data_IF_718464060889
#
_entry.id   IF_718464060889
#
_cell.length_a   1.000
_cell.length_b   1.000
_cell.length_c   1.000
_cell.angle_alpha   90.00
_cell.angle_beta   90.00
_cell.angle_gamma   90.00
#
_symmetry.space_group_name_H-M   'P 1'
#
loop_
_entity.id
_entity.type
_entity.pdbx_description
1 polymer ?
#
# COMPACT_ATOMS: atom_id res chain seq x y z
N UNK A 1 19.80 22.78 -10.16
CA UNK A 1 21.50 22.31 -11.03
C UNK A 1 21.41 21.28 -9.65
N UNK A 2 21.60 21.46 -8.44
CA UNK A 2 22.04 20.42 -7.64
C UNK A 2 20.74 19.15 -7.05
N UNK A 3 19.72 19.33 -6.98
CA UNK A 3 18.47 18.53 -7.64
C UNK A 3 18.51 17.65 -9.13
N UNK A 4 19.15 18.29 -10.08
CA UNK A 4 18.62 17.62 -11.68
C UNK A 4 19.98 16.35 -10.80
N UNK A 5 20.83 16.96 -10.39
CA UNK A 5 22.20 16.07 -10.56
C UNK A 5 21.98 14.51 -9.50
N UNK A 6 21.87 14.81 -8.71
CA UNK A 6 20.76 14.00 -7.29
C UNK A 6 19.83 13.21 -8.04
N UNK A 7 18.79 13.48 -8.86
CA UNK A 7 18.10 13.11 -9.45
C UNK A 7 18.68 11.74 -10.77
N UNK A 8 19.68 12.37 -11.15
CA UNK A 8 20.80 11.91 -12.24
C UNK A 8 21.23 10.67 -10.98
N UNK A 9 22.04 10.79 -10.32
CA UNK A 9 23.15 10.12 -9.49
C UNK A 9 22.32 8.94 -9.38
N UNK A 10 20.76 9.03 -8.45
CA UNK A 10 19.82 8.25 -7.67
C UNK A 10 19.04 7.46 -9.12
N UNK A 11 18.93 7.61 -10.32
CA UNK A 11 18.61 6.70 -11.79
C UNK A 11 19.94 5.81 -12.45
N UNK A 12 21.29 6.22 -12.17
CA UNK A 12 22.08 5.92 -12.38
C UNK A 12 22.67 4.67 -11.14
N UNK A 13 22.05 5.18 -10.37
CA UNK A 13 22.50 3.63 -9.22
C UNK A 13 21.07 2.81 -9.79
N UNK A 14 20.16 3.09 -9.36
CA UNK A 14 18.83 2.46 -9.82
C UNK A 14 19.06 1.15 -10.77
N UNK A 15 19.26 1.75 -12.08
CA UNK A 15 19.69 0.97 -13.22
C UNK A 15 20.76 0.15 -13.30
N UNK A 16 22.13 0.73 -12.77
CA UNK A 16 23.41 -0.17 -12.01
C UNK A 16 22.69 -1.17 -11.20
N UNK A 17 21.84 -1.30 -10.45
CA UNK A 17 21.45 -2.20 -9.66
C UNK A 17 20.71 -3.37 -9.88
N UNK A 18 19.48 -2.91 -11.18
CA UNK A 18 18.90 -3.59 -11.77
C UNK A 18 19.53 -4.15 -13.24
N UNK A 19 20.83 -3.51 -13.74
CA UNK A 19 21.82 -4.65 -14.68
C UNK A 19 22.14 -5.66 -14.09
N UNK A 20 22.46 -5.36 -12.51
CA UNK A 20 23.52 -6.12 -11.82
C UNK A 20 22.91 -7.07 -11.27
N UNK A 21 21.37 -6.91 -10.97
CA UNK A 21 20.55 -8.32 -10.68
C UNK A 21 19.82 -8.96 -11.93
N UNK A 22 19.73 -8.54 -13.07
CA UNK A 22 19.35 -9.32 -14.47
C UNK A 22 20.32 -10.15 -15.14
N UNK A 23 21.75 -9.24 -14.89
CA UNK A 23 22.96 -9.92 -15.30
C UNK A 23 23.19 -11.82 -15.30
N UNK A 24 22.93 -11.39 -13.74
CA UNK A 24 23.23 -13.06 -13.33
C UNK A 24 21.67 -13.63 -13.34
N UNK A 25 20.20 -13.71 -13.77
CA UNK A 25 19.08 -14.60 -14.13
C UNK A 25 19.44 -14.61 -15.11
N UNK A 26 19.39 -16.59 -15.29
CA UNK A 26 19.12 -16.78 -16.66
C UNK A 26 17.42 -16.73 -17.09
N UNK A 27 17.22 -16.28 -18.42
CA UNK A 27 16.21 -16.53 -18.73
C UNK A 27 15.36 -17.84 -18.90
N UNK A 28 16.71 -18.65 -19.27
CA UNK A 28 15.84 -20.51 -19.09
C UNK A 28 14.99 -20.90 -17.59
N UNK A 29 16.17 -20.12 -16.35
CA UNK A 29 15.91 -20.33 -15.45
C UNK A 29 14.66 -19.56 -15.03
N UNK A 30 14.39 -18.63 -15.76
CA UNK A 30 13.09 -17.29 -15.04
C UNK A 30 12.01 -18.75 -15.93
N UNK A 31 11.90 -18.60 -17.06
CA UNK A 31 10.80 -19.23 -17.80
C UNK A 31 10.48 -21.23 -17.10
N UNK A 32 11.91 -21.97 -16.79
CA UNK A 32 10.96 -23.17 -16.05
C UNK A 32 10.26 -22.96 -14.70
N UNK A 33 11.24 -21.97 -14.16
CA UNK A 33 10.71 -21.36 -12.73
C UNK A 33 8.77 -21.37 -12.94
N UNK A 34 8.95 -20.33 -13.73
CA UNK A 34 7.29 -19.85 -14.27
C UNK A 34 6.53 -20.84 -14.72
N UNK A 35 7.13 -21.99 -15.46
CA UNK A 35 6.48 -23.21 -15.59
C UNK A 35 6.25 -24.39 -14.65
N UNK A 36 7.21 -24.64 -13.72
CA UNK A 36 7.04 -24.79 -12.35
C UNK A 36 6.10 -24.72 -11.48
N UNK A 37 5.54 -23.35 -11.56
CA UNK A 37 5.42 -22.57 -10.62
C UNK A 37 3.70 -23.03 -10.41
N UNK A 38 3.20 -23.89 -9.77
CA UNK A 38 1.50 -24.47 -9.11
C UNK A 38 0.88 -23.42 -9.20
N UNK A 39 0.27 -23.22 -10.50
CA UNK A 39 -0.98 -21.88 -10.42
C UNK A 39 -1.93 -21.95 -9.51
N UNK A 40 -2.40 -23.19 -8.76
CA UNK A 40 -3.45 -23.63 -8.19
C UNK A 40 -3.41 -22.30 -6.73
N UNK A 41 -2.21 -22.26 -6.28
CA UNK A 41 -1.52 -21.67 -5.14
C UNK A 41 -1.91 -19.81 -5.38
N UNK A 42 -2.18 -19.35 -6.78
CA UNK A 42 -2.38 -18.20 -7.39
C UNK A 42 -4.05 -17.95 -6.85
N UNK A 43 -4.62 -18.69 -7.10
CA UNK A 43 -6.17 -18.15 -6.66
C UNK A 43 -5.98 -18.07 -5.46
N UNK A 44 -5.95 -18.80 -4.21
CA UNK A 44 -6.11 -18.67 -2.88
C UNK A 44 -5.34 -17.13 -2.73
N UNK A 45 -4.37 -17.36 -3.22
CA UNK A 45 -3.91 -15.68 -2.91
C UNK A 45 -4.36 -14.80 -3.48
N UNK A 46 -5.19 -14.30 -4.68
CA UNK A 46 -5.71 -14.00 -5.30
C UNK A 46 -6.77 -13.34 -4.51
N UNK A 47 -7.55 -14.23 -3.60
CA UNK A 47 -8.94 -13.97 -2.98
C UNK A 47 -8.69 -13.38 -2.00
N UNK A 48 -7.21 -14.09 -1.10
CA UNK A 48 -6.76 -13.11 -0.09
C UNK A 48 -6.59 -11.90 -0.11
N UNK A 49 -5.95 -11.97 -1.19
CA UNK A 49 -5.29 -10.15 -1.71
C UNK A 49 -6.96 -9.37 -1.40
N UNK A 50 -7.62 -9.85 -2.47
CA UNK A 50 -9.02 -8.94 -2.71
C UNK A 50 -9.87 -8.99 -1.30
N UNK A 51 -9.30 -10.03 -0.26
CA UNK A 51 -10.15 -10.11 1.07
C UNK A 51 -9.56 -9.01 2.15
N UNK A 52 -8.32 -8.63 2.18
CA UNK A 52 -7.83 -7.49 2.86
C UNK A 52 -7.73 -6.32 2.36
N UNK A 53 -7.96 -5.69 0.90
CA UNK A 53 -8.76 -4.84 0.83
C UNK A 53 -10.42 -4.39 1.06
N UNK A 54 -10.94 -5.34 0.87
CA UNK A 54 -12.24 -5.19 1.20
C UNK A 54 -12.47 -4.97 2.99
N UNK A 55 -11.50 -5.76 3.53
CA UNK A 55 -11.34 -5.73 5.05
C UNK A 55 -10.90 -4.28 5.56
N UNK A 56 -9.99 -3.82 4.62
CA UNK A 56 -9.17 -2.21 4.50
C UNK A 56 -10.00 -1.28 4.92
N UNK A 57 -11.41 -1.04 3.68
CA UNK A 57 -12.11 -0.51 3.45
C UNK A 57 -13.17 -0.62 4.45
N UNK A 58 -14.12 -1.47 5.28
CA UNK A 58 -14.45 -1.29 6.36
C UNK A 58 -14.25 -1.09 7.46
N UNK A 59 -12.55 -1.34 7.79
CA UNK A 59 -12.01 -0.79 8.76
C UNK A 59 -11.70 0.70 9.08
N UNK A 60 -11.43 1.02 7.83
CA UNK A 60 -11.68 2.40 7.75
C UNK A 60 -12.84 3.58 7.25
N UNK A 61 -14.29 2.50 7.47
CA UNK A 61 -15.49 3.17 7.23
C UNK A 61 -15.83 3.14 9.00
N UNK A 62 -15.44 2.18 9.64
CA UNK A 62 -15.33 2.32 10.64
C UNK A 62 -14.85 3.61 11.28
N UNK A 63 -13.83 3.84 11.65
CA UNK A 63 -12.88 4.88 11.79
C UNK A 63 -12.99 6.13 10.87
N UNK A 64 -13.61 6.36 10.04
CA UNK A 64 -14.55 7.49 9.25
C UNK A 64 -15.76 7.98 10.16
N UNK A 65 -16.35 6.94 10.95
CA UNK A 65 -18.11 6.88 11.40
C UNK A 65 -18.42 7.95 12.11
N UNK A 66 -17.45 8.65 13.04
CA UNK A 66 -17.50 9.47 13.96
C UNK A 66 -17.84 10.92 13.57
N UNK A 67 -17.01 11.21 11.87
CA UNK A 67 -17.17 12.00 11.27
C UNK A 67 -18.13 12.08 10.67
N UNK A 68 -18.57 10.97 9.55
CA UNK A 68 -19.52 10.71 9.07
C UNK A 68 -19.95 9.29 8.59
N UNK A 69 -21.16 8.96 8.40
CA UNK A 69 -21.73 7.92 7.87
C UNK A 69 -20.95 7.57 6.46
N UNK A 70 -20.42 6.84 5.76
CA UNK A 70 -20.27 7.22 4.37
C UNK A 70 -20.53 5.85 4.02
N UNK A 71 -21.12 5.07 2.57
CA UNK A 71 -21.09 3.89 2.44
C UNK A 71 -20.04 3.08 1.98
N UNK A 72 -19.24 2.27 1.93
CA UNK A 72 -18.34 1.33 1.58
C UNK A 72 -17.80 1.92 0.11
N UNK A 73 -18.91 1.35 -0.07
CA UNK A 73 -18.70 1.66 -2.07
C UNK A 73 -18.32 2.92 -2.63
N UNK A 74 -18.75 3.95 -1.38
CA UNK A 74 -17.36 5.33 -1.54
C UNK A 74 -16.30 5.78 -1.35
N UNK A 75 -16.23 5.07 0.29
CA UNK A 75 -14.68 4.89 1.08
C UNK A 75 -13.72 4.24 -0.22
N UNK A 76 -14.21 3.12 -0.87
CA UNK A 76 -13.01 2.13 -1.71
C UNK A 76 -12.31 3.07 -2.80
N UNK A 77 -13.08 3.92 -3.44
CA UNK A 77 -12.66 4.67 -4.01
C UNK A 77 -11.12 5.50 -3.72
N UNK A 78 -11.67 6.96 -2.73
CA UNK A 78 -10.41 7.17 -2.23
C UNK A 78 -9.39 6.21 -1.55
N UNK A 79 -9.86 4.95 -1.15
CA UNK A 79 -8.90 3.86 -0.87
C UNK A 79 -8.05 3.61 -1.70
N UNK A 80 -8.55 3.16 -3.08
CA UNK A 80 -7.99 3.00 -4.36
C UNK A 80 -7.04 3.95 -4.94
N UNK A 81 -7.36 5.18 -4.72
CA UNK A 81 -6.10 6.40 -5.44
C UNK A 81 -4.94 6.24 -4.01
N UNK A 82 -5.14 6.33 -3.15
CA UNK A 82 -4.09 6.30 -1.78
C UNK A 82 -3.61 5.13 -2.15
N UNK A 83 -3.63 3.75 -2.57
CA UNK A 83 -2.56 2.88 -2.60
C UNK A 83 -2.04 3.49 -4.49
N UNK A 84 -2.63 3.58 -4.99
CA UNK A 84 -1.93 4.31 -6.17
C UNK A 84 -1.10 5.22 -6.11
N UNK A 85 -1.21 5.98 -5.24
CA UNK A 85 -0.33 7.70 -4.91
C UNK A 85 0.66 6.76 -3.97
N UNK A 86 0.75 5.59 -3.63
CA UNK A 86 1.79 4.95 -2.85
C UNK A 86 3.28 5.08 -3.40
N UNK A 87 3.00 4.80 -4.78
CA UNK A 87 4.00 4.74 -5.64
C UNK A 87 5.02 6.11 -5.33
N UNK A 88 4.38 7.23 -5.42
CA UNK A 88 4.64 8.46 -5.14
C UNK A 88 6.07 8.75 -3.93
N UNK A 89 7.14 9.35 -4.02
CA UNK A 89 7.82 9.17 -2.80
C UNK A 89 7.19 10.04 -1.47
N UNK A 90 7.60 9.06 -0.82
CA UNK A 90 7.04 9.93 1.07
C UNK A 90 5.76 9.30 1.37
N UNK A 91 5.36 8.14 0.31
CA UNK A 91 3.94 7.71 0.77
C UNK A 91 2.34 8.26 0.24
N UNK A 92 2.68 9.40 -0.35
CA UNK A 92 2.09 10.68 -0.73
C UNK A 92 0.50 10.05 -0.66
N UNK A 93 0.23 8.89 -1.16
CA UNK A 93 -0.89 8.36 -1.09
C UNK A 93 -1.94 8.05 0.32
N UNK A 94 -1.14 8.50 1.32
CA UNK A 94 -1.88 8.66 2.57
C UNK A 94 -2.79 10.01 2.30
N UNK A 95 -1.52 10.82 2.20
CA UNK A 95 -1.91 12.26 2.00
C UNK A 95 -2.96 12.46 0.73
N UNK A 96 -2.97 11.84 -0.20
CA UNK A 96 -3.83 12.04 -1.33
C UNK A 96 -5.23 11.34 -0.92
N UNK A 97 -5.47 10.16 0.10
CA UNK A 97 -6.56 9.76 0.50
C UNK A 97 -7.59 10.56 1.57
N UNK A 98 -6.92 11.14 2.46
CA UNK A 98 -7.68 11.93 3.23
C UNK A 98 -7.96 13.36 2.67
N UNK A 99 -7.28 13.84 1.69
CA UNK A 99 -7.84 14.89 0.67
C UNK A 99 -8.71 14.91 -0.32
N UNK A 100 -8.63 13.35 -0.50
CA UNK A 100 -10.30 12.99 -1.63
C UNK A 100 -11.07 12.65 -0.67
N UNK A 101 -11.43 12.08 0.49
CA UNK A 101 -12.73 11.73 1.25
C UNK A 101 -12.99 13.00 1.94
N UNK A 102 -12.20 14.02 2.18
CA UNK A 102 -12.44 15.35 2.59
C UNK A 102 -13.43 16.31 2.02
N UNK A 103 -12.59 15.95 0.74
CA UNK A 103 -13.41 17.00 -0.43
C UNK A 103 -14.67 16.53 -0.50
N UNK A 104 -14.99 15.06 -0.91
CA UNK A 104 -15.72 14.59 -1.39
C UNK A 104 -16.84 14.44 -0.35
N UNK A 105 -16.82 14.03 0.73
CA UNK A 105 -17.92 14.43 2.16
C UNK A 105 -17.68 15.33 2.69
N UNK A 106 -16.97 16.78 2.90
CA UNK A 106 -17.10 17.27 3.16
C UNK A 106 -16.63 17.30 5.16
N UNK A 107 -15.70 16.61 5.00
CA UNK A 107 -14.96 16.06 6.50
C UNK A 107 -13.65 16.96 6.45
N UNK A 108 -13.03 17.54 7.72
CA UNK A 108 -11.64 18.71 7.61
C UNK A 108 -10.40 17.06 7.13
N UNK A 109 -9.74 18.02 6.50
CA UNK A 109 -8.66 17.13 6.25
C UNK A 109 -7.93 16.64 7.60
N UNK A 110 -7.94 17.66 8.31
CA UNK A 110 -7.23 16.72 9.54
C UNK A 110 -8.13 15.66 10.29
N UNK A 111 -9.36 15.75 10.31
CA UNK A 111 -9.85 14.83 10.48
C UNK A 111 -10.04 13.49 9.97
N UNK A 112 -10.11 13.65 8.33
CA UNK A 112 -9.56 12.71 7.89
C UNK A 112 -8.20 12.01 8.20
N UNK A 113 -7.44 12.86 7.50
CA UNK A 113 -6.03 12.51 8.27
C UNK A 113 -5.62 11.89 9.52
N UNK A 114 -5.92 12.01 10.63
CA UNK A 114 -6.22 11.60 11.99
C UNK A 114 -6.88 10.26 11.97
N UNK A 115 -7.89 9.65 11.38
CA UNK A 115 -8.11 8.33 10.89
C UNK A 115 -7.29 7.76 10.81
N UNK A 116 -6.59 8.06 9.45
CA UNK A 116 -4.92 7.33 9.20
C UNK A 116 -3.73 7.00 9.90
N UNK A 117 -3.34 8.12 11.03
CA UNK A 117 -2.78 7.79 11.86
C UNK A 117 -3.36 6.70 13.20
N UNK A 118 -4.84 6.90 13.57
CA UNK A 118 -5.45 5.81 14.17
C UNK A 118 -5.01 4.35 13.50
N UNK A 119 -5.36 4.20 12.45
CA UNK A 119 -4.77 2.68 11.67
C UNK A 119 -4.05 2.61 11.68
N UNK A 120 -2.77 3.12 11.35
CA UNK A 120 -1.46 3.15 11.68
C UNK A 120 -1.05 2.63 13.33
N UNK A 121 -1.56 3.48 14.46
CA UNK A 121 -1.37 2.55 15.13
C UNK A 121 -1.99 1.36 15.88
N UNK A 122 -2.80 1.29 14.90
CA UNK A 122 -3.55 -0.03 15.67
C UNK A 122 -2.47 -1.27 14.79
N UNK A 123 -2.43 -1.00 13.37
CA UNK A 123 -1.36 -1.68 13.15
C UNK A 123 -0.20 -2.25 13.69
N UNK A 124 0.40 -1.20 14.39
CA UNK A 124 1.49 -1.16 14.98
C UNK A 124 1.65 -2.20 16.54
N UNK A 125 0.65 -2.00 17.04
CA UNK A 125 -0.22 -2.21 18.07
C UNK A 125 -0.35 -3.92 17.83
N UNK A 126 -0.95 -4.73 16.79
CA UNK A 126 -1.23 -5.73 16.33
C UNK A 126 -0.15 -6.44 15.97
N UNK A 127 1.01 -5.56 15.19
CA UNK A 127 2.19 -6.07 15.19
C UNK A 127 3.07 -6.65 16.26
N UNK A 128 3.22 -5.53 17.07
CA UNK A 128 3.74 -5.42 18.56
C UNK A 128 3.13 -7.12 19.48
N UNK A 129 1.65 -7.24 18.86
CA UNK A 129 1.08 -8.57 19.65
C UNK A 129 1.52 -9.79 19.39
N UNK A 130 1.79 -9.72 17.88
CA UNK A 130 1.99 -10.66 16.94
C UNK A 130 3.78 -11.04 17.31
N UNK A 131 4.56 -10.27 17.12
CA UNK A 131 5.86 -10.45 17.75
C UNK A 131 5.85 -10.78 18.88
N UNK A 132 5.29 -10.42 20.18
CA UNK A 132 5.02 -11.44 21.92
C UNK A 132 4.86 -12.51 21.39
N UNK A 133 3.88 -12.76 20.67
CA UNK A 133 2.92 -14.21 21.03
C UNK A 133 3.90 -15.19 20.19
N UNK A 134 4.66 -14.50 19.08
CA UNK A 134 5.91 -15.76 18.40
C UNK A 134 6.86 -15.91 19.34
N UNK A 135 7.62 -14.96 19.63
CA UNK A 135 8.84 -15.11 20.57
C UNK A 135 8.48 -15.50 22.31
N UNK A 136 7.34 -15.34 22.56
CA UNK A 136 7.17 -15.67 24.21
C UNK A 136 7.02 -17.36 24.56
#
# INVERSE_FOLDING_TARGET
MKKVRQTLIGLAIAFGALYFTLKNISFEELATSFKNAELIYIIPGFVLIILSYVTRAYRWQALLSPFKQIPVKEIYSPLMIGFMGCILPARAGEFLRAYVVGKKHNITFSGAFSTIIVERLFDLVCLMALFVWVFV
#
